data_IF_449104757710
#
_entry.id   IF_449104757710
#
_cell.length_a   1.000
_cell.length_b   1.000
_cell.length_c   1.000
_cell.angle_alpha   90.00
_cell.angle_beta   90.00
_cell.angle_gamma   90.00
#
_symmetry.space_group_name_H-M   'P 1'
#
loop_
_entity.id
_entity.type
_entity.pdbx_description
1 polymer ?
#
# COMPACT_ATOMS: atom_id res chain seq x y z
N UNK A 1 14.43 -8.85 -21.92
CA UNK A 1 13.69 -9.19 -20.57
C UNK A 1 12.96 -10.29 -21.29
N UNK A 2 13.29 -11.15 -20.74
CA UNK A 2 12.16 -12.16 -20.47
C UNK A 2 10.56 -12.48 -19.28
N UNK A 3 9.82 -11.97 -20.11
CA UNK A 3 8.51 -12.12 -19.07
C UNK A 3 8.33 -13.62 -18.69
N UNK A 4 8.65 -13.85 -17.57
CA UNK A 4 8.71 -15.20 -17.06
C UNK A 4 6.59 -15.76 -17.15
N UNK A 5 6.83 -16.60 -17.27
CA UNK A 5 5.15 -17.70 -17.69
C UNK A 5 4.56 -17.77 -15.77
N UNK A 6 5.32 -17.20 -15.22
CA UNK A 6 5.29 -18.14 -13.96
C UNK A 6 4.06 -17.84 -12.81
N UNK A 7 3.51 -18.78 -12.86
CA UNK A 7 2.33 -18.51 -12.19
C UNK A 7 2.75 -18.88 -10.71
N UNK A 8 2.49 -18.93 -9.72
CA UNK A 8 1.97 -19.96 -8.35
C UNK A 8 0.86 -19.73 -8.00
N UNK A 9 0.35 -20.64 -7.16
CA UNK A 9 -1.03 -21.07 -6.49
C UNK A 9 -0.93 -20.71 -5.24
N UNK A 10 -1.89 -20.07 -4.49
CA UNK A 10 -1.98 -19.68 -3.24
C UNK A 10 -3.15 -20.16 -2.66
N UNK A 11 -3.46 -21.84 -1.99
CA UNK A 11 -4.28 -21.98 -1.50
C UNK A 11 -4.56 -20.95 -0.08
N UNK A 12 -5.76 -20.82 0.46
CA UNK A 12 -6.83 -20.00 1.56
C UNK A 12 -7.43 -21.27 2.07
N UNK A 13 -7.43 -21.35 3.20
CA UNK A 13 -7.99 -22.49 3.93
C UNK A 13 -8.29 -21.93 5.57
N UNK A 14 -9.48 -21.74 5.79
CA UNK A 14 -10.14 -21.37 7.40
C UNK A 14 -11.02 -21.69 7.66
N UNK A 15 -11.63 -21.10 8.74
CA UNK A 15 -12.37 -21.25 9.54
C UNK A 15 -12.53 -20.17 10.54
N UNK A 16 -13.68 -19.09 10.41
CA UNK A 16 -13.90 -18.08 11.06
C UNK A 16 -15.19 -18.68 12.30
N UNK A 17 -15.22 -18.53 13.41
CA UNK A 17 -16.34 -18.75 14.54
C UNK A 17 -16.77 -17.55 14.64
N UNK A 18 -18.17 -17.61 14.43
CA UNK A 18 -19.28 -16.23 14.29
C UNK A 18 -19.73 -16.57 16.16
N UNK A 19 -20.01 -16.13 16.56
CA UNK A 19 -20.37 -15.56 18.28
C UNK A 19 -21.60 -16.31 18.41
N UNK A 20 -22.79 -16.63 17.61
CA UNK A 20 -24.03 -17.71 17.73
C UNK A 20 -23.28 -19.23 17.38
N UNK A 21 -21.96 -19.42 17.15
CA UNK A 21 -21.71 -20.59 16.74
C UNK A 21 -21.87 -21.19 15.88
N UNK A 22 -22.19 -20.20 14.38
CA UNK A 22 -22.16 -20.51 13.05
C UNK A 22 -20.96 -20.51 12.79
N UNK A 23 -20.30 -21.55 11.51
CA UNK A 23 -18.76 -21.45 11.00
C UNK A 23 -18.72 -20.96 9.78
N UNK A 24 -17.81 -19.97 9.35
CA UNK A 24 -17.50 -19.25 7.93
C UNK A 24 -16.17 -20.17 7.65
N UNK A 25 -16.57 -20.51 6.62
CA UNK A 25 -15.31 -21.63 5.80
C UNK A 25 -14.71 -20.50 4.22
N UNK A 26 -13.46 -20.16 4.76
CA UNK A 26 -12.59 -19.44 3.89
C UNK A 26 -12.03 -21.02 3.08
N UNK A 27 -12.20 -20.57 2.01
CA UNK A 27 -11.89 -21.73 0.95
C UNK A 27 -11.61 -20.76 -0.38
N UNK A 28 -10.73 -20.81 -1.02
CA UNK A 28 -10.46 -20.33 -2.46
C UNK A 28 -8.75 -20.46 -3.05
N UNK A 29 -8.68 -20.37 -4.32
CA UNK A 29 -7.52 -19.80 -4.89
C UNK A 29 -6.95 -19.34 -5.72
N UNK A 30 -5.92 -18.34 -4.86
CA UNK A 30 -5.57 -17.17 -5.34
C UNK A 30 -4.59 -17.35 -6.49
N UNK A 31 -4.97 -17.48 -7.36
CA UNK A 31 -3.31 -17.39 -8.46
C UNK A 31 -2.62 -15.76 -8.68
N UNK A 32 -1.05 -15.94 -8.96
CA UNK A 32 -0.54 -14.88 -9.00
C UNK A 32 0.12 -15.27 -10.26
N UNK A 33 0.52 -14.37 -10.87
CA UNK A 33 1.48 -13.98 -12.36
C UNK A 33 3.08 -13.19 -11.91
N UNK A 34 4.21 -13.66 -11.80
CA UNK A 34 5.07 -12.77 -11.61
C UNK A 34 5.83 -12.71 -13.00
N UNK A 35 5.74 -11.02 -13.60
CA UNK A 35 6.68 -11.05 -14.82
C UNK A 35 7.76 -10.90 -14.72
N UNK A 36 8.89 -11.11 -13.60
CA UNK A 36 10.17 -11.40 -13.88
C UNK A 36 10.66 -12.38 -12.48
N UNK A 37 10.92 -12.89 -12.74
CA UNK A 37 11.66 -14.51 -11.58
C UNK A 37 12.36 -13.45 -10.75
N UNK A 38 11.50 -13.70 -9.80
CA UNK A 38 12.06 -13.66 -8.31
C UNK A 38 11.68 -14.63 -7.42
N UNK A 39 12.44 -14.91 -6.30
CA UNK A 39 12.60 -15.64 -4.98
C UNK A 39 13.61 -14.83 -4.15
N UNK A 40 12.92 -14.32 -3.49
CA UNK A 40 13.65 -13.71 -1.89
C UNK A 40 14.07 -15.20 -1.09
N UNK A 41 15.59 -14.83 -0.90
CA UNK A 41 16.58 -15.83 0.24
C UNK A 41 16.12 -14.90 1.14
N UNK A 42 14.88 -15.55 2.09
CA UNK A 42 14.10 -15.14 2.53
C UNK A 42 14.73 -15.19 3.98
N UNK A 43 16.17 -16.05 4.18
CA UNK A 43 17.12 -15.69 5.51
C UNK A 43 17.81 -14.61 5.13
N UNK A 44 18.47 -14.14 4.01
CA UNK A 44 18.77 -13.17 3.81
C UNK A 44 18.36 -12.09 4.19
N UNK A 45 17.13 -11.73 3.80
CA UNK A 45 16.52 -10.57 3.70
C UNK A 45 16.12 -10.24 5.76
N UNK A 46 15.87 -11.37 6.09
CA UNK A 46 15.20 -11.46 7.79
C UNK A 46 16.84 -10.07 8.19
N UNK A 47 17.87 -10.64 8.46
CA UNK A 47 18.65 -10.00 9.07
C UNK A 47 18.70 -8.47 8.75
N UNK A 48 18.57 -7.90 7.37
CA UNK A 48 18.53 -6.55 6.56
C UNK A 48 16.96 -6.03 7.24
N UNK A 49 16.19 -6.53 7.67
CA UNK A 49 14.61 -6.19 7.76
C UNK A 49 14.79 -6.00 9.54
N UNK A 50 16.01 -6.54 10.11
CA UNK A 50 15.56 -6.31 11.41
C UNK A 50 16.69 -5.54 12.03
N UNK A 51 17.65 -5.56 11.13
CA UNK A 51 18.79 -3.76 11.21
C UNK A 51 17.65 -3.03 10.98
N UNK A 52 16.88 -2.73 10.21
CA UNK A 52 16.32 -1.94 9.13
C UNK A 52 14.91 -1.54 10.51
N UNK A 53 14.08 -2.29 10.96
CA UNK A 53 13.74 -2.14 11.98
C UNK A 53 13.93 -1.14 12.96
N UNK A 54 15.09 -2.13 13.79
CA UNK A 54 15.98 -1.34 14.32
C UNK A 54 15.89 0.50 14.51
N UNK A 55 16.44 0.89 12.97
CA UNK A 55 16.93 1.86 13.02
C UNK A 55 15.53 2.51 12.00
N UNK A 56 14.07 1.99 11.54
CA UNK A 56 13.19 2.77 11.36
C UNK A 56 12.96 3.15 12.75
N UNK A 57 12.99 1.98 14.03
CA UNK A 57 12.21 2.21 15.30
C UNK A 57 13.12 3.35 16.13
N UNK A 58 14.75 3.63 15.80
CA UNK A 58 15.10 4.55 16.69
C UNK A 58 14.85 5.75 15.64
N UNK A 59 14.50 5.69 14.15
CA UNK A 59 14.14 7.10 13.49
C UNK A 59 13.36 7.62 13.78
N UNK A 60 11.52 6.59 14.06
CA UNK A 60 10.42 7.30 14.38
C UNK A 60 10.48 7.90 15.91
N UNK A 61 10.96 7.28 16.57
CA UNK A 61 10.92 7.45 18.40
C UNK A 61 11.81 8.33 18.81
N UNK A 62 12.60 9.20 17.71
CA UNK A 62 13.82 10.25 17.89
C UNK A 62 12.23 11.21 18.76
N UNK A 63 11.23 11.58 17.92
CA UNK A 63 10.25 12.63 18.08
C UNK A 63 8.96 12.11 19.02
N UNK A 64 9.35 10.88 19.22
CA UNK A 64 7.93 10.24 19.93
C UNK A 64 8.26 10.13 21.68
N UNK A 65 7.00 10.67 22.60
CA UNK A 65 6.88 10.76 23.89
C UNK A 65 7.04 8.96 24.03
N UNK A 66 7.25 8.75 25.54
CA UNK A 66 7.94 7.56 26.16
C UNK A 66 6.57 6.80 26.27
N UNK A 67 5.41 7.24 26.43
CA UNK A 67 4.49 6.56 26.24
C UNK A 67 3.91 5.37 24.82
N UNK A 68 4.59 6.13 23.94
CA UNK A 68 4.27 5.48 22.61
C UNK A 68 5.61 4.36 22.68
N UNK A 69 6.36 4.36 22.85
CA UNK A 69 7.54 3.51 22.55
C UNK A 69 7.55 2.01 23.00
N UNK A 70 6.00 1.67 23.77
CA UNK A 70 5.96 0.30 23.55
C UNK A 70 5.27 -0.42 22.60
N UNK A 71 5.17 0.35 21.31
CA UNK A 71 4.30 -0.33 20.21
C UNK A 71 5.85 -1.73 19.72
N UNK A 72 4.77 -2.76 19.43
CA UNK A 72 5.49 -4.02 19.29
C UNK A 72 6.81 -3.45 17.82
N UNK A 73 8.10 -4.22 18.23
CA UNK A 73 8.94 -4.09 16.92
C UNK A 73 8.46 -4.82 15.71
N UNK A 74 7.64 -6.23 16.43
CA UNK A 74 7.07 -7.31 15.17
C UNK A 74 6.14 -6.12 14.15
N UNK A 75 5.59 -4.75 14.47
CA UNK A 75 4.68 -3.81 13.46
C UNK A 75 5.19 -3.14 12.66
N UNK A 76 6.49 -3.13 12.92
CA UNK A 76 7.75 -2.21 12.50
C UNK A 76 8.51 -3.31 11.42
N UNK A 77 8.81 -4.42 11.70
CA UNK A 77 9.03 -5.26 10.73
C UNK A 77 7.96 -5.62 9.41
N UNK A 78 7.19 -5.96 10.11
CA UNK A 78 5.57 -6.23 9.17
C UNK A 78 5.23 -4.57 8.11
N UNK A 79 5.37 -3.63 8.28
CA UNK A 79 5.70 -2.35 7.52
C UNK A 79 6.65 -2.42 6.57
N UNK A 80 7.73 -3.15 7.31
CA UNK A 80 9.06 -2.60 6.96
C UNK A 80 9.40 -3.64 5.96
N UNK A 81 8.11 -5.16 6.09
CA UNK A 81 8.47 -6.35 5.42
C UNK A 81 7.66 -5.68 3.75
N UNK A 82 6.79 -5.12 3.96
CA UNK A 82 5.98 -4.31 2.88
C UNK A 82 6.60 -3.31 1.77
N UNK A 83 8.17 -2.77 2.46
CA UNK A 83 8.30 -1.54 1.99
C UNK A 83 9.58 -2.76 0.89
N UNK A 84 10.41 -3.12 1.85
CA UNK A 84 11.93 -3.41 1.77
C UNK A 84 11.57 -4.80 0.22
N UNK A 85 10.39 -5.85 0.40
CA UNK A 85 10.29 -6.69 -0.47
C UNK A 85 10.11 -5.85 -1.91
N UNK A 86 9.93 -4.47 -1.87
CA UNK A 86 9.69 -3.93 -3.23
C UNK A 86 10.97 -3.34 -4.28
N UNK A 87 12.18 -4.19 -3.67
CA UNK A 87 13.51 -3.73 -3.83
C UNK A 87 14.40 -4.62 -4.25
N UNK A 88 14.58 -4.70 -6.34
CA UNK A 88 15.19 -5.34 -6.40
C UNK A 88 16.35 -6.24 -5.91
N UNK A 89 17.10 -7.86 -6.16
CA UNK A 89 18.11 -8.38 -5.92
C UNK A 89 19.42 -7.27 -5.52
N UNK A 90 19.71 -6.91 -6.55
CA UNK A 90 20.75 -5.63 -7.49
C UNK A 90 20.83 -4.86 -6.23
N UNK A 91 19.39 -3.75 -5.65
CA UNK A 91 19.48 -2.98 -4.48
C UNK A 91 19.79 -3.47 -3.27
N UNK A 92 19.48 -5.01 -2.77
CA UNK A 92 19.64 -5.54 -2.01
C UNK A 92 21.26 -5.45 -1.87
N UNK A 93 22.03 -5.94 -2.50
CA UNK A 93 23.54 -5.63 -2.58
C UNK A 93 23.88 -4.85 -2.22
N UNK A 94 23.75 -3.96 -3.31
CA UNK A 94 23.98 -2.17 -3.34
C UNK A 94 23.99 -1.58 -2.19
N UNK A 95 22.87 -2.05 -1.48
CA UNK A 95 22.31 -1.81 0.17
C UNK A 95 23.07 -1.73 1.18
N UNK A 96 23.78 -3.67 1.22
CA UNK A 96 24.42 -3.71 2.16
C UNK A 96 25.88 -2.71 1.95
N UNK A 97 26.30 -2.50 0.96
CA UNK A 97 27.27 -1.77 0.59
C UNK A 97 27.54 -0.21 0.07
N UNK A 98 26.40 0.37 0.20
CA UNK A 98 26.08 1.88 -0.10
C UNK A 98 25.09 2.24 1.15
N UNK A 99 25.39 2.96 1.96
CA UNK A 99 24.70 3.85 3.13
C UNK A 99 23.87 4.82 2.85
N UNK A 100 23.88 4.98 1.28
CA UNK A 100 22.78 6.34 0.67
C UNK A 100 21.59 5.16 0.46
N UNK A 101 21.93 3.87 -0.32
CA UNK A 101 21.03 3.49 -0.77
C UNK A 101 20.13 2.81 0.68
N UNK A 102 21.05 2.36 1.80
CA UNK A 102 20.39 2.04 2.66
C UNK A 102 19.60 3.52 3.59
N UNK A 103 19.82 4.23 3.23
CA UNK A 103 19.32 5.48 4.08
C UNK A 103 17.95 5.72 3.41
N UNK A 104 17.81 5.72 2.20
CA UNK A 104 16.52 5.54 1.32
C UNK A 104 15.50 4.57 1.63
N UNK A 105 16.24 3.69 2.15
CA UNK A 105 15.35 2.43 2.55
C UNK A 105 14.58 2.92 4.03
N UNK A 106 15.25 3.30 4.68
CA UNK A 106 15.13 3.71 6.23
C UNK A 106 14.02 4.65 6.05
N UNK A 107 14.14 5.63 5.55
CA UNK A 107 13.09 6.91 5.07
C UNK A 107 11.77 5.55 4.65
N UNK A 108 11.82 5.55 3.62
CA UNK A 108 10.40 4.35 3.32
C UNK A 108 9.95 3.55 4.57
N UNK A 109 10.57 3.05 5.22
CA UNK A 109 10.05 2.19 6.27
C UNK A 109 9.26 3.03 7.21
N UNK A 110 10.12 3.98 7.58
CA UNK A 110 9.62 5.08 8.39
C UNK A 110 8.51 5.76 8.12
N UNK A 111 8.40 6.06 6.72
CA UNK A 111 7.35 6.44 6.11
C UNK A 111 6.00 5.88 6.08
N UNK A 112 6.14 4.37 5.46
CA UNK A 112 5.29 3.19 6.20
C UNK A 112 4.42 3.00 7.66
N UNK A 113 5.69 2.90 7.94
CA UNK A 113 5.37 2.81 9.47
C UNK A 113 4.12 3.78 10.15
N UNK A 114 4.92 5.32 9.96
CA UNK A 114 3.77 6.23 10.44
C UNK A 114 2.41 6.06 9.61
N UNK A 115 2.23 5.68 8.32
CA UNK A 115 0.99 5.49 7.58
C UNK A 115 -0.11 5.02 8.53
N UNK A 116 0.77 3.20 9.22
CA UNK A 116 -0.04 2.30 9.82
C UNK A 116 -0.02 3.39 11.42
N UNK A 117 0.79 3.58 11.72
CA UNK A 117 -0.04 4.34 13.03
C UNK A 117 -1.07 5.48 13.06
N UNK A 118 -0.91 5.78 11.75
CA UNK A 118 -1.62 7.15 11.83
C UNK A 118 -2.97 6.43 11.72
N UNK A 119 -3.03 5.28 10.76
CA UNK A 119 -4.56 4.58 10.45
C UNK A 119 -5.13 3.52 11.61
N UNK A 120 -3.99 3.04 12.85
CA UNK A 120 -4.03 2.44 13.34
C UNK A 120 -4.86 3.86 14.31
N UNK A 121 -4.26 4.77 14.71
CA UNK A 121 -4.59 5.95 15.63
C UNK A 121 -6.16 6.61 15.19
N UNK A 122 -6.07 6.57 13.88
CA UNK A 122 -7.68 7.19 13.14
C UNK A 122 -8.82 5.78 13.53
N UNK A 123 -8.16 4.53 13.82
CA UNK A 123 -8.97 3.35 14.16
C UNK A 123 -9.67 3.89 15.71
N UNK A 124 -8.73 4.28 16.24
CA UNK A 124 -8.89 4.05 18.08
C UNK A 124 -10.04 5.37 18.44
N UNK A 125 -9.88 6.54 17.53
CA UNK A 125 -10.43 7.69 17.68
C UNK A 125 -11.98 7.46 17.58
N UNK A 126 -12.21 6.47 17.77
CA UNK A 126 -13.85 6.20 17.22
C UNK A 126 -14.84 6.44 18.11
N UNK A 127 -15.61 7.70 17.11
CA UNK A 127 -16.79 8.14 17.87
C UNK A 127 -17.32 9.05 16.84
N UNK A 128 -18.25 9.96 17.06
CA UNK A 128 -18.59 10.47 15.65
C UNK A 128 -18.80 11.94 15.30
N UNK A 129 -17.12 12.81 15.70
CA UNK A 129 -16.72 13.75 15.71
C UNK A 129 -15.03 13.55 15.41
N UNK A 130 -14.52 12.48 16.12
CA UNK A 130 -12.97 12.75 16.88
C UNK A 130 -12.30 11.96 15.53
N UNK A 131 -12.74 10.53 14.71
CA UNK A 131 -11.90 10.03 13.52
C UNK A 131 -11.94 10.92 12.37
N UNK A 132 -12.96 11.73 11.78
CA UNK A 132 -13.06 12.53 10.63
C UNK A 132 -12.16 13.37 10.87
N UNK A 133 -12.49 14.43 12.42
CA UNK A 133 -11.62 15.57 12.69
C UNK A 133 -10.63 15.73 12.54
N UNK A 134 -9.62 14.62 13.25
CA UNK A 134 -8.58 14.02 13.44
C UNK A 134 -8.00 13.94 11.79
N UNK A 135 -8.42 13.10 11.39
CA UNK A 135 -7.47 12.80 9.95
C UNK A 135 -7.77 13.97 8.67
N UNK A 136 -8.60 15.03 8.90
CA UNK A 136 -8.51 15.97 7.88
C UNK A 136 -8.09 16.95 8.33
N UNK A 137 -7.38 16.73 9.78
CA UNK A 137 -6.83 17.86 10.52
C UNK A 137 -4.96 17.65 9.85
N UNK A 138 -5.11 16.22 10.37
CA UNK A 138 -3.66 15.25 9.60
C UNK A 138 -3.17 15.71 8.84
N UNK A 139 -4.23 15.37 7.44
CA UNK A 139 -4.22 15.49 6.23
C UNK A 139 -4.26 16.74 5.33
N UNK A 140 -4.77 17.93 6.27
CA UNK A 140 -4.44 19.33 5.50
C UNK A 140 -3.15 19.92 6.18
N UNK A 141 -2.40 19.08 7.51
CA UNK A 141 -1.68 19.37 7.83
C UNK A 141 -0.30 19.17 6.82
N UNK A 142 -0.59 18.00 6.83
CA UNK A 142 0.80 16.96 6.01
C UNK A 142 0.34 17.68 4.23
N UNK A 143 -0.69 18.47 3.79
CA UNK A 143 -0.39 19.21 2.28
C UNK A 143 0.05 20.20 2.77
N UNK A 144 -0.31 21.10 4.01
CA UNK A 144 0.87 22.04 3.97
C UNK A 144 2.43 21.70 3.67
N UNK A 145 2.59 21.21 4.58
CA UNK A 145 3.88 20.44 4.77
C UNK A 145 4.77 19.91 3.00
N UNK A 146 3.65 19.37 2.35
CA UNK A 146 4.08 18.96 1.19
C UNK A 146 4.32 20.11 0.14
N UNK A 147 3.18 21.06 0.35
CA UNK A 147 3.26 22.09 -0.57
C UNK A 147 4.19 23.47 -0.35
N UNK A 148 4.34 23.34 0.91
CA UNK A 148 5.84 24.39 1.00
C UNK A 148 7.14 24.67 0.02
N UNK A 149 6.93 25.15 -0.94
CA UNK A 149 8.20 25.31 -1.91
C UNK A 149 7.20 26.53 -2.58
N UNK A 150 7.27 27.93 -1.93
CA UNK A 150 8.12 28.91 -2.45
C UNK A 150 7.78 30.04 -1.47
N UNK A 151 8.87 31.06 -1.75
CA UNK A 151 10.08 31.58 -0.98
C UNK A 151 10.24 32.32 0.30
N UNK A 152 8.92 32.06 1.52
CA UNK A 152 9.10 32.76 1.66
C UNK A 152 9.57 32.05 3.52
N UNK A 153 9.57 30.48 3.86
CA UNK A 153 9.73 29.88 4.65
C UNK A 153 10.84 30.97 6.17
N UNK A 154 12.10 31.92 5.12
CA UNK A 154 12.68 32.94 5.84
C UNK A 154 11.92 34.02 6.66
N UNK A 155 10.14 33.89 6.21
CA UNK A 155 9.38 35.13 6.43
C UNK A 155 7.73 34.07 7.54
N UNK A 156 8.27 32.85 7.31
CA UNK A 156 6.74 32.31 8.36
C UNK A 156 8.61 31.30 9.61
N UNK A 157 7.98 32.44 10.54
CA UNK A 157 8.67 32.56 11.74
C UNK A 157 8.01 30.87 12.04
N UNK A 158 8.88 29.47 11.94
CA UNK A 158 8.30 28.40 12.06
C UNK A 158 7.93 28.32 13.55
N UNK A 159 8.19 28.92 14.33
CA UNK A 159 7.33 29.05 15.99
C UNK A 159 6.18 28.80 15.64
N UNK A 160 5.36 30.48 14.97
CA UNK A 160 4.13 30.72 14.69
C UNK A 160 3.30 29.52 13.73
N UNK A 161 4.00 29.23 12.38
CA UNK A 161 2.85 27.79 11.97
C UNK A 161 2.83 26.74 12.89
N UNK A 162 3.66 26.32 13.84
CA UNK A 162 3.78 25.02 14.84
C UNK A 162 3.26 25.79 16.08
N UNK A 163 2.86 27.02 16.60
CA UNK A 163 2.16 27.62 17.55
C UNK A 163 0.55 27.67 16.92
N UNK A 164 0.40 27.90 16.06
CA UNK A 164 -0.83 27.34 15.51
C UNK A 164 -1.60 26.33 15.14
N UNK A 165 -0.52 25.23 14.84
CA UNK A 165 -0.79 23.66 14.90
C UNK A 165 -0.86 23.11 16.68
N UNK A 166 -0.33 23.90 17.56
CA UNK A 166 -0.29 23.64 18.50
C UNK A 166 -1.87 24.07 19.56
N UNK A 167 -2.33 25.27 19.03
CA UNK A 167 -3.73 25.71 19.44
C UNK A 167 -4.65 25.12 18.38
N UNK A 168 -4.71 24.60 17.48
CA UNK A 168 -5.44 23.81 16.48
C UNK A 168 -5.74 22.63 16.69
N UNK A 169 -5.02 21.60 17.43
CA UNK A 169 -5.47 20.27 16.95
C UNK A 169 -5.57 19.54 18.24
N UNK A 170 -5.15 20.02 19.71
CA UNK A 170 -5.30 19.06 21.32
C UNK A 170 -4.44 17.81 21.06
N UNK A 171 -3.92 17.08 20.11
CA UNK A 171 -4.06 15.94 20.26
C UNK A 171 -2.82 15.62 19.61
N UNK A 172 -1.59 14.97 20.09
CA UNK A 172 -0.21 14.14 19.52
C UNK A 172 0.19 15.28 18.16
N UNK A 173 1.14 16.03 18.40
CA UNK A 173 2.18 16.54 17.43
C UNK A 173 3.17 15.86 17.00
N UNK A 174 3.33 14.85 17.83
CA UNK A 174 4.48 13.93 17.63
C UNK A 174 4.86 13.46 16.48
N UNK A 175 3.36 12.55 15.97
CA UNK A 175 3.53 11.63 14.67
C UNK A 175 3.39 12.61 13.48
N UNK A 176 3.35 13.83 13.31
CA UNK A 176 3.56 15.32 11.91
C UNK A 176 4.69 15.26 12.12
N UNK A 177 5.29 15.89 12.84
CA UNK A 177 6.84 15.76 13.29
C UNK A 177 7.79 14.77 12.61
N UNK A 178 7.38 13.72 13.11
CA UNK A 178 8.28 12.55 12.09
C UNK A 178 7.29 12.26 10.60
N UNK A 179 6.56 12.71 10.16
CA UNK A 179 6.13 12.45 8.86
C UNK A 179 7.14 14.38 8.14
N UNK A 180 6.89 14.96 8.41
CA UNK A 180 7.86 16.62 8.60
C UNK A 180 9.11 16.06 8.32
N UNK A 181 9.94 15.36 9.15
CA UNK A 181 11.09 14.78 8.93
C UNK A 181 11.41 13.91 8.35
N UNK A 182 10.71 12.78 8.02
CA UNK A 182 10.74 12.43 6.71
C UNK A 182 10.66 13.20 4.89
N UNK A 183 9.77 13.90 5.08
CA UNK A 183 9.54 14.45 3.49
C UNK A 183 10.96 15.89 3.30
N UNK A 184 11.50 15.93 4.82
CA UNK A 184 12.37 17.05 4.71
C UNK A 184 13.80 16.34 4.24
N UNK A 185 13.85 15.11 5.08
CA UNK A 185 15.08 14.37 4.72
C UNK A 185 14.76 13.68 3.05
N UNK A 186 13.66 13.58 2.48
CA UNK A 186 13.17 12.98 1.01
C UNK A 186 13.79 14.24 0.12
N UNK A 187 13.61 15.25 0.43
CA UNK A 187 13.74 16.66 -0.54
C UNK A 187 15.33 16.85 -0.62
N UNK A 188 16.08 16.25 0.15
CA UNK A 188 17.73 16.19 0.33
C UNK A 188 17.77 15.28 -0.90
N UNK A 189 17.26 14.88 -1.57
CA UNK A 189 17.58 13.50 -2.66
C UNK A 189 17.74 14.37 -3.93
N UNK A 190 18.79 14.58 -4.74
CA UNK A 190 18.86 15.09 -6.32
C UNK A 190 17.74 14.91 -7.21
N UNK A 191 17.31 13.66 -6.88
CA UNK A 191 16.23 13.39 -8.65
C UNK A 191 14.53 13.22 -7.65
N UNK A 192 14.69 13.63 -6.27
CA UNK A 192 13.47 14.33 -5.72
C UNK A 192 13.26 15.42 -6.25
N UNK A 193 12.63 15.95 -7.38
CA UNK A 193 12.08 17.03 -7.69
C UNK A 193 10.92 17.75 -7.14
N UNK A 194 10.93 19.31 -7.36
CA UNK A 194 9.69 19.90 -6.75
C UNK A 194 8.08 19.43 -7.60
N UNK A 195 8.47 19.25 -9.23
CA UNK A 195 7.09 18.34 -9.42
C UNK A 195 6.92 17.06 -8.65
N UNK A 196 7.87 15.94 -8.14
CA UNK A 196 7.68 14.74 -7.58
C UNK A 196 7.23 14.63 -6.52
N UNK A 197 7.60 15.88 -5.25
CA UNK A 197 6.88 16.08 -4.31
C UNK A 197 5.81 16.73 -4.47
N UNK A 198 5.15 17.22 -5.57
CA UNK A 198 3.75 17.83 -5.84
C UNK A 198 2.88 16.72 -6.24
N UNK A 199 3.69 15.68 -6.83
CA UNK A 199 2.66 14.75 -7.29
C UNK A 199 2.69 13.62 -5.88
N UNK A 200 3.27 13.69 -5.06
CA UNK A 200 3.67 12.45 -3.86
C UNK A 200 2.65 13.21 -2.81
N UNK A 201 2.80 14.57 -2.97
CA UNK A 201 1.78 15.43 -2.14
C UNK A 201 0.38 15.41 -2.08
N UNK A 202 -0.01 15.45 -3.48
CA UNK A 202 -1.27 15.27 -4.05
C UNK A 202 -1.99 13.55 -3.95
N UNK A 203 -0.80 12.95 -4.01
CA UNK A 203 -1.76 11.27 -3.41
C UNK A 203 -1.89 11.07 -2.23
N UNK A 204 -1.15 11.78 -0.95
CA UNK A 204 -1.49 11.81 0.01
C UNK A 204 -2.49 12.41 0.62
N UNK A 205 -2.54 13.62 -0.10
CA UNK A 205 -3.78 14.56 0.31
C UNK A 205 -5.16 13.64 -0.39
N UNK A 206 -5.24 13.00 -1.34
CA UNK A 206 -6.21 12.57 -1.55
C UNK A 206 -6.37 11.25 -0.63
N UNK A 207 -5.88 10.58 -0.39
CA UNK A 207 -5.61 9.47 0.61
C UNK A 207 -6.35 9.64 1.69
N UNK A 208 -5.77 10.93 2.46
CA UNK A 208 -6.60 11.54 3.56
C UNK A 208 -8.10 12.17 3.97
N UNK A 209 -7.95 12.58 2.91
CA UNK A 209 -9.38 13.13 2.35
C UNK A 209 -10.31 12.29 2.34
N UNK A 210 -9.93 11.40 1.84
CA UNK A 210 -11.04 9.83 1.35
C UNK A 210 -10.96 9.10 2.46
N UNK A 211 -9.77 9.22 3.36
CA UNK A 211 -10.18 8.38 4.91
C UNK A 211 -10.74 9.05 5.43
N UNK A 212 -11.18 10.47 5.85
CA UNK A 212 -11.79 11.33 6.32
C UNK A 212 -13.09 11.47 6.38
N UNK A 213 -13.24 11.13 4.63
CA UNK A 213 -14.68 11.30 4.48
C UNK A 213 -15.49 9.78 4.31
N UNK A 214 -14.63 8.94 4.25
CA UNK A 214 -14.46 7.47 4.49
C UNK A 214 -15.24 7.22 6.00
N UNK A 215 -14.43 7.37 6.74
CA UNK A 215 -14.60 7.69 8.63
C UNK A 215 -16.18 8.28 9.00
N UNK A 216 -16.28 9.32 7.90
CA UNK A 216 -17.64 9.65 8.21
C UNK A 216 -18.57 9.18 7.25
N UNK A 217 -18.15 8.61 6.54
CA UNK A 217 -19.73 7.66 5.62
C UNK A 217 -19.90 6.14 6.12
N UNK A 218 -18.68 5.53 6.00
CA UNK A 218 -19.10 4.45 7.13
C UNK A 218 -20.13 4.15 8.25
N UNK A 219 -20.55 4.71 9.18
CA UNK A 219 -21.40 4.86 9.68
C UNK A 219 -22.64 5.24 9.45
N UNK A 220 -22.93 5.51 7.92
CA UNK A 220 -24.24 6.15 7.80
C UNK A 220 -24.97 5.63 6.32
N UNK A 221 -24.12 4.82 5.38
CA UNK A 221 -24.48 4.80 4.28
C UNK A 221 -23.30 3.05 3.57
N UNK A 222 -23.47 2.35 2.71
CA UNK A 222 -22.66 1.83 2.25
C UNK A 222 -22.37 2.34 0.33
N UNK A 223 -21.51 1.92 0.28
CA UNK A 223 -21.13 2.57 -1.42
C UNK A 223 -21.42 1.73 -1.99
N UNK A 224 -21.85 2.56 -3.11
CA UNK A 224 -22.30 1.38 -4.35
C UNK A 224 -21.15 0.97 -5.14
N UNK A 225 -20.85 -0.22 -5.45
CA UNK A 225 -19.85 -0.73 -5.52
C UNK A 225 -18.59 -0.50 -7.03
N UNK A 226 -19.28 0.40 -8.04
CA UNK A 226 -18.72 1.40 -8.97
C UNK A 226 -18.14 2.47 -8.16
N UNK A 227 -18.42 3.34 -7.17
CA UNK A 227 -17.45 4.27 -6.32
C UNK A 227 -16.66 4.06 -5.86
N UNK A 228 -16.61 2.84 -4.72
CA UNK A 228 -16.25 2.19 -4.10
C UNK A 228 -14.93 1.71 -4.84
N UNK A 229 -14.75 1.10 -6.11
CA UNK A 229 -13.56 0.60 -6.53
C UNK A 229 -12.99 1.59 -6.26
N UNK A 230 -13.28 2.46 -7.37
CA UNK A 230 -12.22 4.14 -7.64
C UNK A 230 -11.67 4.90 -6.23
N UNK A 231 -12.43 4.54 -5.36
CA UNK A 231 -11.96 5.07 -3.87
C UNK A 231 -11.00 4.57 -3.25
N UNK A 232 -11.13 3.34 -3.09
CA UNK A 232 -10.70 2.03 -2.24
C UNK A 232 -9.42 2.25 -2.29
N UNK A 233 -9.17 2.23 -3.89
CA UNK A 233 -7.24 2.29 -3.91
C UNK A 233 -6.57 2.90 -3.44
N UNK A 234 -7.58 4.68 -3.69
CA UNK A 234 -6.98 5.81 -3.17
C UNK A 234 -6.71 5.86 -1.16
N UNK A 235 -7.94 5.39 -0.48
CA UNK A 235 -7.80 4.95 0.72
C UNK A 235 -6.79 4.14 1.00
N UNK A 236 -6.52 3.17 0.67
CA UNK A 236 -5.15 1.85 0.78
C UNK A 236 -4.00 2.57 0.52
N UNK A 237 -4.07 3.51 0.22
CA UNK A 237 -2.66 4.52 -0.23
C UNK A 237 -2.03 4.17 -0.91
N UNK A 238 -2.01 3.20 -2.16
CA UNK A 238 -1.04 2.78 -3.08
C UNK A 238 -0.65 3.45 -4.52
N UNK A 239 -1.55 4.88 -4.24
CA UNK A 239 -1.12 5.94 -4.84
C UNK A 239 0.26 6.67 -4.31
N UNK A 240 0.67 6.80 -2.79
CA UNK A 240 1.28 7.50 -2.33
C UNK A 240 2.40 6.27 -2.58
N UNK A 241 2.13 4.97 -1.93
CA UNK A 241 3.18 4.10 -2.33
C UNK A 241 3.89 3.62 -3.41
N UNK A 242 3.43 4.01 -4.73
CA UNK A 242 4.05 3.88 -5.95
C UNK A 242 4.61 5.06 -6.09
N UNK A 243 3.99 6.17 -5.46
CA UNK A 243 4.82 7.25 -6.03
C UNK A 243 6.32 7.75 -5.22
N UNK A 244 5.99 7.15 -4.14
CA UNK A 244 7.33 6.76 -2.96
C UNK A 244 8.49 5.94 -3.63
N UNK A 245 8.11 4.88 -4.25
CA UNK A 245 8.78 3.49 -4.64
C UNK A 245 9.89 4.32 -6.14
N UNK A 246 8.79 4.89 -7.02
CA UNK A 246 9.39 5.87 -8.07
C UNK A 246 10.85 6.58 -7.72
N UNK A 247 10.27 7.61 -6.63
CA UNK A 247 11.06 8.58 -6.18
C UNK A 247 12.49 7.39 -5.90
N UNK A 248 12.31 6.42 -4.59
CA UNK A 248 13.24 5.61 -4.55
C UNK A 248 13.74 4.98 -5.53
N UNK A 249 13.38 4.65 -6.09
CA UNK A 249 14.09 4.18 -7.47
C UNK A 249 14.61 4.91 -8.22
N UNK A 250 14.70 6.43 -8.47
CA UNK A 250 15.37 7.59 -9.13
C UNK A 250 14.65 7.20 -10.57
N UNK A 251 13.54 6.52 -10.78
CA UNK A 251 12.86 6.56 -12.07
C UNK A 251 11.28 7.71 -12.02
N UNK A 252 11.68 9.07 -11.41
CA UNK A 252 10.33 9.69 -11.62
C UNK A 252 9.75 9.70 -12.76
N UNK A 253 8.64 9.28 -13.52
CA UNK A 253 7.86 8.90 -14.76
C UNK A 253 7.76 10.39 -15.19
N UNK A 254 8.36 10.89 -16.11
CA UNK A 254 7.94 11.69 -16.61
C UNK A 254 6.20 12.47 -16.75
N UNK A 255 6.16 13.64 -17.10
CA UNK A 255 4.62 13.94 -17.14
C UNK A 255 3.91 13.04 -18.16
N UNK A 256 4.72 13.01 -19.24
CA UNK A 256 4.19 12.80 -20.22
C UNK A 256 3.79 10.98 -20.65
N UNK A 257 4.78 10.32 -19.22
CA UNK A 257 4.81 9.03 -19.09
C UNK A 257 3.56 8.78 -18.74
N UNK A 258 3.71 9.69 -17.63
CA UNK A 258 2.02 9.63 -16.59
C UNK A 258 0.83 9.73 -17.57
N UNK A 259 0.84 10.33 -18.12
CA UNK A 259 -0.41 10.79 -19.35
C UNK A 259 -0.62 9.60 -20.07
N UNK A 260 0.61 8.85 -20.65
CA UNK A 260 0.04 7.86 -21.47
C UNK A 260 -1.12 6.88 -21.19
N UNK A 261 -2.01 6.52 -21.89
CA UNK A 261 -3.00 5.81 -21.48
C UNK A 261 -2.45 4.21 -21.20
N UNK A 262 -1.76 3.57 -21.17
CA UNK A 262 -1.10 2.48 -21.13
C UNK A 262 -0.79 2.32 -19.98
N UNK A 263 -0.21 3.58 -19.54
CA UNK A 263 0.71 3.42 -18.15
C UNK A 263 -1.15 3.49 -17.17
N UNK A 264 -1.61 4.97 -17.61
CA UNK A 264 -2.84 4.81 -16.40
C UNK A 264 -3.66 3.62 -16.93
N UNK A 265 -3.81 2.66 -17.54
CA UNK A 265 -4.44 1.03 -17.41
C UNK A 265 -3.82 0.34 -16.61
N UNK A 266 -2.09 0.16 -16.75
CA UNK A 266 -1.67 -0.51 -15.68
C UNK A 266 -1.91 -0.10 -14.58
N UNK A 267 -1.78 1.06 -14.09
CA UNK A 267 -1.49 2.34 -12.59
C UNK A 267 -2.90 1.85 -12.43
N UNK A 268 -3.75 1.72 -12.73
CA UNK A 268 -5.41 1.26 -12.68
C UNK A 268 -5.31 0.04 -12.09
N UNK A 269 -5.25 -1.14 -13.31
CA UNK A 269 -5.14 -2.51 -12.81
C UNK A 269 -4.67 -2.95 -11.97
N UNK A 270 -3.17 -2.51 -11.89
CA UNK A 270 -2.40 -3.07 -10.43
C UNK A 270 -2.86 -2.40 -9.42
N UNK A 271 -3.32 -1.40 -9.28
CA UNK A 271 -4.12 -0.53 -7.60
C UNK A 271 -5.46 -1.63 -7.43
N UNK A 272 -6.34 -1.84 -8.58
CA UNK A 272 -7.52 -2.93 -8.17
C UNK A 272 -7.25 -3.97 -7.76
N UNK A 273 -6.12 -4.37 -8.22
CA UNK A 273 -5.83 -6.11 -7.90
C UNK A 273 -5.14 -5.71 -6.27
N UNK A 274 -4.28 -4.61 -5.91
CA UNK A 274 -3.58 -4.36 -4.37
C UNK A 274 -4.92 -4.36 -3.74
N UNK A 275 -5.85 -3.31 -3.87
CA UNK A 275 -7.13 -3.33 -2.74
C UNK A 275 -7.88 -4.88 -2.87
N UNK A 276 -8.08 -5.31 -3.83
CA UNK A 276 -8.76 -6.54 -3.68
C UNK A 276 -8.51 -7.36 -2.88
N UNK A 277 -7.38 -7.79 -3.29
CA UNK A 277 -6.28 -8.76 -2.22
C UNK A 277 -6.40 -7.94 -0.89
N UNK A 278 -5.74 -6.97 -0.64
CA UNK A 278 -6.32 -6.70 0.74
C UNK A 278 -7.77 -7.00 1.33
N UNK A 279 -8.70 -6.59 0.72
CA UNK A 279 -9.93 -7.03 0.84
C UNK A 279 -10.14 -8.47 1.72
N UNK A 280 -9.46 -9.49 0.48
CA UNK A 280 -10.00 -11.43 0.58
C UNK A 280 -8.84 -11.34 1.94
N UNK A 281 -7.79 -10.74 1.89
CA UNK A 281 -6.94 -11.30 2.94
C UNK A 281 -6.98 -10.56 4.47
N UNK A 282 -7.96 -9.32 4.15
CA UNK A 282 -8.32 -8.90 5.63
C UNK A 282 -9.32 -9.19 5.77
N UNK A 283 -10.07 -10.23 5.02
CA UNK A 283 -11.80 -10.39 5.26
C UNK A 283 -12.20 -10.99 6.73
N UNK A 284 -10.94 -11.61 7.40
CA UNK A 284 -11.43 -12.27 8.41
C UNK A 284 -11.18 -11.43 9.63
N UNK A 285 -10.78 -10.13 9.91
CA UNK A 285 -9.99 -9.23 11.01
C UNK A 285 -11.90 -8.18 10.96
N UNK A 286 -11.88 -8.00 9.79
CA UNK A 286 -12.75 -7.33 9.47
C UNK A 286 -14.38 -7.88 9.80
N UNK A 287 -14.67 -9.28 9.37
CA UNK A 287 -16.02 -9.79 9.38
C UNK A 287 -16.00 -9.88 10.54
N UNK A 288 -15.31 -10.25 11.98
CA UNK A 288 -14.79 -10.60 13.45
C UNK A 288 -15.47 -9.09 14.28
N UNK A 289 -15.10 -8.16 13.32
CA UNK A 289 -15.45 -7.12 13.70
C UNK A 289 -16.76 -6.34 13.31
N UNK A 290 -17.25 -6.70 12.06
CA UNK A 290 -18.08 -6.59 11.67
C UNK A 290 -19.60 -7.37 12.67
N UNK A 291 -19.10 -8.83 12.47
CA UNK A 291 -20.12 -9.48 13.78
C UNK A 291 -20.17 -8.99 15.48
N UNK A 292 -18.98 -8.45 16.01
CA UNK A 292 -18.65 -7.95 16.97
C UNK A 292 -19.69 -6.83 17.29
N UNK A 293 -19.96 -5.62 16.83
CA UNK A 293 -20.42 -4.64 16.93
C UNK A 293 -21.49 -3.83 16.12
N UNK A 294 -21.76 -4.29 14.86
CA UNK A 294 -22.31 -4.40 13.86
C UNK A 294 -21.81 -3.63 13.22
N UNK A 295 -20.63 -2.60 12.84
CA UNK A 295 -19.91 -1.94 12.82
C UNK A 295 -19.54 -2.30 10.79
N UNK A 296 -20.42 -1.08 9.94
CA UNK A 296 -20.09 -1.48 8.27
C UNK A 296 -18.23 -1.05 8.30
N UNK A 297 -17.90 -2.22 7.86
CA UNK A 297 -16.64 -2.27 7.08
C UNK A 297 -16.40 -2.16 5.61
N UNK A 298 -15.63 -1.83 5.00
CA UNK A 298 -14.99 -1.48 3.77
C UNK A 298 -14.79 -2.37 3.12
N UNK A 299 -15.71 -3.64 3.15
CA UNK A 299 -14.72 -5.12 2.20
C UNK A 299 -15.65 -4.99 0.92
N UNK A 300 -15.74 -5.57 0.08
CA UNK A 300 -16.50 -6.12 -0.93
C UNK A 300 -17.09 -7.22 -1.32
N UNK A 301 -16.84 -8.29 -0.17
CA UNK A 301 -16.67 -9.25 0.59
C UNK A 301 -18.51 -9.22 1.67
N UNK A 302 -18.14 -8.31 2.54
CA UNK A 302 -19.28 -7.86 3.68
C UNK A 302 -20.41 -7.43 2.80
N UNK A 303 -20.02 -6.02 2.06
CA UNK A 303 -20.70 -5.26 1.50
C UNK A 303 -21.67 -6.25 0.15
N UNK A 304 -21.14 -6.85 -0.31
CA UNK A 304 -22.08 -8.41 -1.41
C UNK A 304 -22.82 -8.99 -0.96
N UNK A 305 -22.80 -9.58 0.95
CA UNK A 305 -23.13 -9.93 1.31
C UNK A 305 -24.52 -8.78 1.67
N UNK A 306 -24.02 -7.59 2.52
CA UNK A 306 -25.38 -6.85 2.88
C UNK A 306 -26.67 -6.26 1.94
N UNK A 307 -25.59 -6.25 0.61
CA UNK A 307 -26.40 -5.38 -0.42
C UNK A 307 -27.15 -6.56 -1.57
N UNK A 308 -26.69 -7.00 -1.58
CA UNK A 308 -26.49 -8.94 -2.67
C UNK A 308 -27.21 -9.77 -2.17
N UNK A 309 -27.78 -9.63 -0.81
CA UNK A 309 -28.48 -10.73 0.23
C UNK A 309 -27.47 -12.43 -0.33
N UNK A 310 -25.83 -12.12 -0.36
CA UNK A 310 -25.22 -12.95 -0.89
C UNK A 310 -24.96 -13.98 0.39
N UNK A 311 -24.71 -15.46 0.29
CA UNK A 311 -23.52 -16.09 1.00
C UNK A 311 -22.41 -15.44 1.05
N UNK A 312 -21.78 -15.74 2.94
CA UNK A 312 -20.38 -15.35 2.61
C UNK A 312 -19.35 -15.99 1.53
N UNK A 313 -19.77 -16.73 1.68
CA UNK A 313 -18.76 -18.23 0.30
C UNK A 313 -18.81 -17.76 -0.69
N UNK A 314 -20.37 -17.08 -1.38
CA UNK A 314 -20.35 -16.82 -2.77
C UNK A 314 -19.54 -15.49 -2.81
N UNK A 315 -19.84 -14.41 -2.36
CA UNK A 315 -19.48 -12.98 -2.05
C UNK A 315 -17.41 -13.41 -2.19
N UNK A 316 -17.14 -14.49 -1.29
CA UNK A 316 -15.79 -14.77 -1.20
C UNK A 316 -15.75 -15.39 -2.47
N UNK A 317 -15.97 -16.45 -3.21
CA UNK A 317 -15.80 -16.89 -4.75
C UNK A 317 -15.81 -16.15 -5.64
N UNK A 318 -16.74 -14.68 -5.82
CA UNK A 318 -16.49 -13.88 -6.81
C UNK A 318 -15.45 -13.09 -6.45
N UNK A 319 -14.92 -12.43 -5.15
CA UNK A 319 -13.96 -11.66 -5.57
C UNK A 319 -12.70 -12.54 -5.52
N UNK A 320 -12.49 -13.84 -5.32
CA UNK A 320 -11.55 -14.64 -6.01
C UNK A 320 -11.45 -14.28 -7.42
N UNK A 321 -12.30 -14.74 -7.79
CA UNK A 321 -12.61 -14.62 -9.33
C UNK A 321 -12.31 -13.84 -10.07
N UNK A 322 -12.54 -12.11 -9.54
CA UNK A 322 -12.81 -11.06 -10.10
C UNK A 322 -10.73 -10.64 -9.68
N UNK A 323 -10.40 -11.10 -8.47
CA UNK A 323 -8.82 -10.79 -8.60
C UNK A 323 -8.16 -12.25 -9.20
N UNK A 324 -8.20 -13.08 -9.83
CA UNK A 324 -7.72 -13.97 -10.66
C UNK A 324 -7.67 -13.71 -12.01
N UNK A 325 -8.92 -13.44 -12.14
CA UNK A 325 -9.26 -12.49 -13.67
C UNK A 325 -8.24 -11.02 -14.06
N UNK A 326 -8.18 -10.27 -13.30
CA UNK A 326 -7.27 -8.77 -12.99
C UNK A 326 -5.70 -9.51 -13.05
N UNK A 327 -5.43 -10.36 -12.59
CA UNK A 327 -3.91 -10.67 -12.68
C UNK A 327 -3.51 -11.25 -13.98
N UNK A 328 -4.54 -11.77 -15.13
CA UNK A 328 -4.31 -11.98 -16.17
C UNK A 328 -4.46 -10.88 -16.86
N UNK A 329 -5.53 -9.85 -16.53
CA UNK A 329 -5.52 -8.79 -17.16
C UNK A 329 -4.45 -7.80 -17.27
N UNK A 330 -3.79 -7.80 -15.95
CA UNK A 330 -2.50 -7.02 -15.78
C UNK A 330 -1.36 -7.94 -16.44
N UNK A 331 -1.52 -8.92 -16.46
CA UNK A 331 -0.12 -10.30 -17.14
C UNK A 331 -0.13 -9.56 -18.71
N UNK A 332 -1.19 -9.04 -19.18
CA UNK A 332 -1.13 -9.68 -20.44
C UNK A 332 -1.37 -8.02 -21.08
N UNK A 333 -1.46 -7.15 -20.56
CA UNK A 333 -1.20 -5.46 -20.26
C UNK A 333 0.40 -5.01 -20.13
N UNK A 334 1.06 -5.90 -18.91
CA UNK A 334 2.39 -5.51 -19.19
C UNK A 334 3.22 -6.36 -20.29
N UNK A 335 2.72 -7.37 -20.59
CA UNK A 335 3.18 -7.90 -22.05
C UNK A 335 2.91 -7.20 -23.31
N UNK A 336 1.55 -6.94 -23.53
CA UNK A 336 1.34 -5.32 -24.87
C UNK A 336 2.31 -4.61 -24.62
N UNK A 337 2.80 -4.04 -23.54
CA UNK A 337 3.68 -2.95 -23.82
C UNK A 337 4.88 -3.02 -24.29
N UNK A 338 5.34 -4.31 -23.41
CA UNK A 338 6.78 -4.70 -23.68
C UNK A 338 7.21 -5.42 -25.03
N UNK A 339 6.10 -5.67 -25.73
CA UNK A 339 5.92 -6.34 -26.73
C UNK A 339 5.86 -5.43 -28.16
N UNK A 340 5.32 -3.96 -28.10
CA UNK A 340 4.88 -3.02 -28.99
C UNK A 340 5.80 -1.80 -28.91
N UNK A 341 7.17 -1.49 -29.48
CA UNK A 341 7.48 -0.94 -29.97
C UNK A 341 6.77 0.74 -30.06
N UNK A 342 5.88 0.67 -31.26
CA UNK A 342 4.48 1.73 -31.37
C UNK A 342 4.10 2.03 -30.00
N UNK A 343 3.99 1.44 -28.90
CA UNK A 343 3.29 2.09 -27.34
C UNK A 343 4.13 3.29 -26.49
N UNK A 344 5.49 2.99 -27.00
CA UNK A 344 6.44 4.18 -26.67
C UNK A 344 7.05 4.43 -27.87
N UNK A 345 7.07 5.08 -29.23
CA UNK A 345 7.01 5.40 -29.97
C UNK A 345 7.15 7.02 -30.17
N UNK A 346 6.68 7.72 -29.05
CA UNK A 346 6.72 9.34 -28.92
C UNK A 346 8.00 9.22 -27.54
N UNK A 347 8.30 8.59 -26.95
CA UNK A 347 9.34 8.23 -25.82
C UNK A 347 10.52 8.01 -26.37
N UNK A 348 11.64 8.84 -25.85
CA UNK A 348 12.96 8.38 -25.91
C UNK A 348 13.45 7.41 -25.02
N UNK A 349 14.81 6.74 -25.25
CA UNK A 349 15.37 5.25 -25.06
C UNK A 349 15.71 5.72 -23.16
N UNK A 350 15.93 6.80 -22.66
CA UNK A 350 15.59 7.39 -21.26
C UNK A 350 14.20 7.24 -20.69
N UNK A 351 13.05 7.31 -21.48
CA UNK A 351 12.23 7.50 -20.92
C UNK A 351 11.35 6.52 -20.88
N UNK A 352 11.60 5.18 -21.78
CA UNK A 352 11.39 4.24 -22.43
C UNK A 352 11.98 2.69 -21.40
N UNK A 353 13.18 3.27 -20.88
CA UNK A 353 13.75 2.41 -19.52
C UNK A 353 13.01 3.20 -18.72
N UNK A 354 12.48 3.95 -18.06
CA UNK A 354 11.99 4.47 -16.94
C UNK A 354 10.65 3.86 -16.84
N UNK A 355 10.09 3.74 -18.08
CA UNK A 355 8.65 3.21 -17.85
C UNK A 355 8.99 1.68 -17.75
N UNK A 356 9.47 0.93 -18.71
CA UNK A 356 9.86 -0.21 -18.51
C UNK A 356 10.12 -0.44 -16.44
N UNK A 357 11.10 0.09 -15.95
CA UNK A 357 11.89 -0.04 -14.71
C UNK A 357 10.30 0.05 -13.68
N UNK A 358 9.88 1.29 -13.78
CA UNK A 358 8.76 1.21 -13.30
C UNK A 358 7.49 0.48 -13.10
N UNK A 359 7.50 0.05 -14.39
CA UNK A 359 6.25 -0.92 -14.30
C UNK A 359 6.84 -2.13 -13.85
N UNK A 360 8.28 -2.60 -13.47
CA UNK A 360 8.75 -3.65 -12.90
C UNK A 360 8.70 -2.92 -11.68
N UNK A 361 8.66 -2.45 -11.02
CA UNK A 361 8.81 -2.15 -9.49
C UNK A 361 7.18 -2.06 -9.30
N UNK A 362 6.45 -1.47 -9.71
CA UNK A 362 4.64 -1.48 -9.30
C UNK A 362 4.37 -2.73 -9.61
N UNK A 363 4.84 -3.80 -10.11
CA UNK A 363 4.26 -5.45 -10.43
C UNK A 363 4.95 -6.13 -9.66
N UNK A 364 6.38 -5.88 -9.11
CA UNK A 364 7.04 -6.36 -8.05
C UNK A 364 6.62 -6.10 -6.69
N UNK A 365 5.94 -4.44 -6.63
CA UNK A 365 5.18 -3.93 -5.34
C UNK A 365 4.22 -5.09 -5.22
N UNK A 366 3.43 -5.44 -5.92
CA UNK A 366 2.22 -6.11 -5.94
C UNK A 366 2.45 -7.11 -5.31
N UNK A 367 3.30 -7.73 -6.32
CA UNK A 367 3.57 -9.40 -5.70
C UNK A 367 3.74 -9.59 -4.15
N UNK A 368 4.89 -8.43 -3.64
CA UNK A 368 5.26 -8.66 -2.51
C UNK A 368 4.56 -8.19 -1.68
N UNK A 369 3.52 -6.93 -1.67
CA UNK A 369 1.99 -6.73 -0.77
C UNK A 369 1.38 -8.19 -0.70
N UNK A 370 1.28 -8.90 -1.56
CA UNK A 370 0.85 -10.37 -1.41
C UNK A 370 1.35 -11.07 0.02
N UNK A 371 3.08 -11.54 -0.10
CA UNK A 371 3.66 -12.33 0.70
C UNK A 371 3.99 -11.77 1.29
N UNK A 372 3.60 -10.57 1.65
CA UNK A 372 3.92 -9.62 3.58
C UNK A 372 2.56 -9.77 4.22
N UNK A 373 1.53 -9.88 3.42
CA UNK A 373 0.02 -9.84 4.27
C UNK A 373 0.11 -11.51 4.59
N UNK A 374 0.72 -12.35 3.84
CA UNK A 374 0.31 -13.86 4.35
C UNK A 374 1.85 -14.23 5.62
N UNK A 375 2.20 -12.83 5.82
CA UNK A 375 3.52 -13.25 6.77
C UNK A 375 2.90 -12.52 7.91
N UNK A 376 2.46 -11.60 7.92
CA UNK A 376 2.05 -10.04 9.26
C UNK A 376 1.11 -10.92 9.97
N UNK A 377 1.41 -10.99 11.39
CA UNK A 377 0.91 -11.23 12.76
C UNK A 377 -0.40 -10.58 12.35
N UNK A 378 -0.84 -9.42 11.82
CA UNK A 378 -1.74 -8.47 11.67
C UNK A 378 -3.28 -9.53 10.93
N UNK A 379 -2.77 -10.44 9.47
CA UNK A 379 -3.55 -11.66 9.15
C UNK A 379 -3.46 -12.82 9.87
N UNK A 380 -2.71 -12.99 10.80
CA UNK A 380 -2.02 -14.92 10.52
C UNK A 380 -2.74 -15.66 11.72
N UNK A 381 -4.03 -15.30 12.52
CA UNK A 381 -4.89 -15.90 13.40
C UNK A 381 -5.76 -16.98 12.49
N UNK A 382 -5.72 -18.40 12.49
CA UNK A 382 -6.43 -19.41 11.85
C UNK A 382 -6.64 -19.81 10.68
N UNK A 383 -6.08 -18.59 9.82
CA UNK A 383 -6.28 -19.11 8.01
C UNK A 383 -4.77 -19.63 7.80
N UNK A 384 -4.50 -20.97 7.12
CA UNK A 384 -3.49 -21.71 6.49
C UNK A 384 -3.55 -21.06 5.71
N UNK A 385 -2.15 -20.92 5.02
CA UNK A 385 -1.58 -20.51 3.29
C UNK A 385 -0.76 -21.43 3.15
N UNK A 386 -1.00 -21.99 1.41
CA UNK A 386 -0.50 -22.94 1.26
C UNK A 386 0.39 -22.56 -0.21
N UNK A 387 1.67 -22.23 -0.54
CA UNK A 387 2.06 -22.24 -1.88
C UNK A 387 2.24 -23.45 -2.39
N UNK A 388 1.76 -23.33 -3.70
CA UNK A 388 2.36 -24.72 -4.79
C UNK A 388 2.64 -24.45 -5.93
N UNK A 389 4.08 -24.79 -6.43
CA UNK A 389 4.54 -24.22 -7.46
C UNK A 389 3.76 -25.58 -8.37
N UNK A 390 2.55 -25.03 -9.17
CA UNK A 390 1.82 -25.28 -9.70
C UNK A 390 1.25 -24.65 -10.93
N UNK A 391 2.15 -24.07 -11.83
CA UNK A 391 2.01 -23.46 -12.98
C UNK A 391 1.01 -24.03 -13.88
N UNK A 392 0.78 -25.38 -14.17
CA UNK A 392 0.31 -25.53 -14.81
C UNK A 392 -1.44 -26.09 -14.28
N UNK A 393 -1.65 -26.08 -13.41
CA UNK A 393 -2.99 -26.07 -12.25
C UNK A 393 -3.41 -24.99 -12.62
N UNK A 394 -2.76 -23.40 -12.39
CA UNK A 394 -2.79 -22.01 -11.96
C UNK A 394 -3.43 -21.57 -13.70
N UNK A 395 -2.86 -22.10 -14.45
CA UNK A 395 -2.78 -21.61 -16.11
C UNK A 395 -4.27 -22.59 -16.55
N UNK A 396 -4.21 -23.86 -16.31
CA UNK A 396 -5.68 -24.18 -16.44
C UNK A 396 -7.10 -23.96 -15.35
N UNK A 397 -6.80 -23.13 -14.34
CA UNK A 397 -8.01 -22.18 -13.55
C UNK A 397 -8.30 -21.42 -14.42
N UNK A 398 -7.56 -20.43 -15.50
CA UNK A 398 -7.56 -18.67 -15.61
C UNK A 398 -7.81 -19.19 -17.31
N UNK A 399 -7.80 -20.89 -17.72
CA UNK A 399 -8.04 -21.18 -19.28
C UNK A 399 -7.28 -19.89 -19.96
N UNK A 400 -5.86 -20.20 -20.25
CA UNK A 400 -5.13 -19.39 -20.95
C UNK A 400 -5.64 -20.34 -22.32
N UNK A 401 -5.64 -19.62 -23.30
CA UNK A 401 -5.36 -19.92 -25.01
C UNK A 401 -4.41 -19.05 -25.40
#
# INVERSE_FOLDING_TARGET
MDIADDFKLLKLEGVIKVANGEEKIIDGDLVFCWPYKWEPDLNIWQDLVNKMAEDVFKYVNRRLSFKEKSRPLSLIKDSLWMGLFNISKSWREASLENEEIYHKLVLFGSYFYMLYILDDVAEKLDGNSGHGRYVKNVGRLLQKLFMLEYPNINSINEDNLFLNIKSAVGFREEYIYVMFDIIEDLKTYPFVTPPTMKYLARCLRYGFELQTWFGSYKNSHILESSLRSELRSRIIGLDALVEFLLVIYEIPPALKVRENFYWDRIYRTGRTLGYKLNDILSIRKELEEYLKDGTRIDNAILIAMENKNMSFEKAMEIEIQEHNALVVEFRNECQGILAEPGIMFDMNDQEREIFVRSLECITTTLSHLIQTHLKMVRYKANITYSFSDKTDEAKHMLNFK
#
